data_IF_152285545195
#
_entry.id   IF_152285545195
#
_cell.length_a   1.000
_cell.length_b   1.000
_cell.length_c   1.000
_cell.angle_alpha   90.00
_cell.angle_beta   90.00
_cell.angle_gamma   90.00
#
_symmetry.space_group_name_H-M   'P 1'
#
loop_
_entity.id
_entity.type
_entity.pdbx_description
1 polymer ?
#
# COMPACT_ATOMS: atom_id res chain seq x y z
N UNK A 1 -1.06 13.19 -27.63
CA UNK A 1 -1.84 13.04 -26.37
C UNK A 1 -2.75 11.49 -26.29
N UNK A 2 -1.71 10.91 -25.71
CA UNK A 2 -2.41 9.36 -25.81
C UNK A 2 -3.47 9.57 -24.27
N UNK A 3 -4.87 8.94 -24.92
CA UNK A 3 -5.61 8.81 -24.03
C UNK A 3 -4.89 7.45 -22.99
N UNK A 4 -4.73 7.23 -22.19
CA UNK A 4 -4.85 6.19 -21.65
C UNK A 4 -6.09 5.86 -21.10
N UNK A 5 -6.49 4.96 -21.76
CA UNK A 5 -7.84 3.87 -21.50
C UNK A 5 -7.52 2.65 -20.33
N UNK A 6 -7.77 3.45 -19.12
CA UNK A 6 -7.30 2.11 -18.13
C UNK A 6 -8.46 1.38 -17.64
N UNK A 7 -8.50 -0.04 -18.12
CA UNK A 7 -9.98 -1.10 -17.74
C UNK A 7 -10.07 -0.84 -16.51
N UNK A 8 -11.27 -0.60 -15.79
CA UNK A 8 -11.80 -0.45 -14.31
C UNK A 8 -11.72 -2.29 -14.35
N UNK A 9 -10.95 -2.54 -13.31
CA UNK A 9 -11.14 -4.08 -12.34
C UNK A 9 -10.22 -3.75 -11.33
N UNK A 10 -11.14 -4.19 -10.07
CA UNK A 10 -10.22 -4.62 -8.70
C UNK A 10 -9.34 -5.35 -9.13
N UNK A 11 -8.17 -5.14 -8.36
CA UNK A 11 -6.79 -5.45 -8.16
C UNK A 11 -7.01 -6.68 -7.97
N UNK A 12 -7.03 -7.56 -8.36
CA UNK A 12 -7.18 -9.72 -8.47
C UNK A 12 -5.81 -10.25 -8.01
N UNK A 13 -4.87 -10.27 -7.28
CA UNK A 13 -3.63 -10.59 -7.40
C UNK A 13 -3.68 -12.58 -7.03
N UNK A 14 -2.56 -13.20 -7.59
CA UNK A 14 -2.56 -14.57 -7.14
C UNK A 14 -1.68 -14.83 -6.56
N UNK A 15 -1.32 -15.39 -5.27
CA UNK A 15 -0.14 -15.88 -4.65
C UNK A 15 -0.12 -17.30 -3.81
N UNK A 16 0.84 -17.75 -3.98
CA UNK A 16 0.39 -19.40 -3.85
C UNK A 16 0.30 -19.79 -2.25
N UNK A 17 -0.24 -20.65 -1.25
CA UNK A 17 -0.99 -20.79 -0.72
C UNK A 17 0.21 -21.39 0.20
N UNK A 18 0.69 -20.57 1.01
CA UNK A 18 1.35 -20.94 2.58
C UNK A 18 0.85 -19.70 3.20
N UNK A 19 -0.28 -20.51 4.25
CA UNK A 19 -0.73 -19.36 4.94
C UNK A 19 -0.60 -17.67 5.20
N UNK A 20 -0.74 -17.32 4.26
CA UNK A 20 -0.59 -15.67 4.01
C UNK A 20 -1.92 -14.87 4.66
N UNK A 21 -1.68 -14.12 6.25
CA UNK A 21 -2.88 -13.47 6.09
C UNK A 21 -2.68 -12.08 6.22
N UNK A 22 -3.27 -11.75 4.67
CA UNK A 22 -2.48 -10.56 4.59
C UNK A 22 -2.83 -9.17 5.95
N UNK A 23 -4.48 -9.52 5.89
CA UNK A 23 -5.33 -9.30 6.97
C UNK A 23 -4.94 -9.36 8.50
N UNK A 24 -4.20 -10.24 9.08
CA UNK A 24 -3.02 -10.35 9.41
C UNK A 24 -2.46 -8.69 9.77
N UNK A 25 -1.09 -9.07 8.71
CA UNK A 25 -0.58 -7.69 8.39
C UNK A 25 -0.77 -6.18 8.17
N UNK A 26 -2.25 -6.30 7.63
CA UNK A 26 -2.48 -4.55 7.86
C UNK A 26 -2.82 -4.71 9.16
N UNK A 27 -4.11 -5.56 10.01
CA UNK A 27 -4.11 -5.09 11.44
C UNK A 27 -2.99 -4.92 12.31
N UNK A 28 -1.37 -5.72 12.04
CA UNK A 28 -0.04 -5.54 12.66
C UNK A 28 0.38 -4.20 12.30
N UNK A 29 0.41 -3.46 11.05
CA UNK A 29 0.73 -2.01 10.52
C UNK A 29 -0.04 -1.25 11.07
N UNK A 30 -1.74 -1.15 11.13
CA UNK A 30 -2.56 0.16 11.84
C UNK A 30 -1.90 0.21 13.25
N UNK A 31 -1.74 -1.08 13.85
CA UNK A 31 -1.08 -0.93 15.02
C UNK A 31 0.34 -0.41 15.49
N UNK A 32 0.56 -0.47 14.51
CA UNK A 32 2.45 0.08 14.76
C UNK A 32 2.04 1.64 14.16
N UNK A 33 0.98 2.09 13.29
CA UNK A 33 0.66 3.46 12.69
C UNK A 33 0.19 4.13 13.88
N UNK A 34 -0.84 3.46 15.23
CA UNK A 34 -1.33 3.94 15.91
C UNK A 34 -0.39 4.53 17.35
N UNK A 35 0.82 3.44 17.22
CA UNK A 35 2.01 3.83 18.23
C UNK A 35 2.83 4.79 17.36
N UNK A 36 2.78 5.48 16.31
CA UNK A 36 3.79 6.25 15.40
C UNK A 36 5.00 5.69 15.69
N UNK A 37 4.79 4.52 14.91
CA UNK A 37 6.19 3.13 14.97
C UNK A 37 6.25 2.83 13.40
N UNK A 38 7.39 3.47 12.89
CA UNK A 38 7.84 3.02 11.28
C UNK A 38 8.16 1.90 11.08
N UNK A 39 7.43 1.10 10.27
CA UNK A 39 7.54 -0.30 9.83
C UNK A 39 7.40 -0.58 8.32
N UNK A 40 8.20 -1.56 7.84
CA UNK A 40 8.20 -1.73 6.23
C UNK A 40 7.66 -3.11 6.49
N UNK A 41 6.73 -3.70 5.85
CA UNK A 41 6.91 -5.28 5.94
C UNK A 41 6.25 -5.76 3.89
N UNK A 42 7.32 -6.35 3.69
CA UNK A 42 6.80 -7.41 2.22
C UNK A 42 5.50 -8.65 2.49
N UNK A 43 5.05 -8.95 1.87
CA UNK A 43 4.49 -9.97 1.77
C UNK A 43 3.80 -10.28 0.56
N UNK A 44 4.74 -11.48 0.14
CA UNK A 44 4.71 -11.84 -1.46
C UNK A 44 4.99 -10.55 -2.59
N UNK A 45 4.07 -10.16 -3.23
CA UNK A 45 4.15 -9.05 -4.22
C UNK A 45 3.61 -7.77 -3.31
N UNK A 46 3.42 -7.51 -2.16
CA UNK A 46 2.24 -6.27 -1.97
C UNK A 46 4.00 -5.69 -0.79
N UNK A 47 3.55 -4.26 -0.06
CA UNK A 47 4.49 -4.06 0.62
C UNK A 47 3.58 -3.29 1.56
N UNK A 48 3.65 -3.63 2.75
CA UNK A 48 3.07 -2.45 3.83
C UNK A 48 3.97 -1.58 4.91
N UNK A 49 3.19 -0.51 5.19
CA UNK A 49 4.07 0.68 5.83
C UNK A 49 3.37 1.31 6.94
N UNK A 50 4.15 1.53 8.20
CA UNK A 50 3.58 2.75 8.71
C UNK A 50 4.80 3.12 9.18
N UNK A 51 4.37 4.73 9.33
CA UNK A 51 5.83 5.87 10.00
C UNK A 51 5.48 6.66 11.08
N UNK A 52 6.73 7.34 11.21
CA UNK A 52 6.22 8.02 12.55
C UNK A 52 5.60 8.92 13.12
N UNK A 53 4.69 9.64 11.45
CA UNK A 53 3.47 10.47 12.01
C UNK A 53 2.35 9.49 11.63
N UNK A 54 2.22 8.25 12.28
CA UNK A 54 1.25 7.64 11.98
C UNK A 54 0.49 7.33 11.26
N UNK A 55 0.56 7.51 9.45
CA UNK A 55 0.19 7.19 8.66
C UNK A 55 0.89 5.75 8.19
N UNK A 56 -0.09 4.27 7.57
CA UNK A 56 0.24 3.45 7.05
C UNK A 56 -0.81 3.20 5.82
N UNK A 57 0.18 2.32 4.77
CA UNK A 57 -0.30 2.59 3.81
C UNK A 57 -0.04 0.60 3.15
N UNK A 58 -0.72 0.04 2.02
CA UNK A 58 -0.69 -1.00 1.66
C UNK A 58 -0.26 -0.37 -0.19
N UNK A 59 0.56 -1.12 -0.83
CA UNK A 59 1.25 -0.67 -2.16
C UNK A 59 0.51 -1.96 -3.04
N UNK A 60 0.88 -2.04 -4.34
CA UNK A 60 1.34 -2.81 -4.85
C UNK A 60 2.55 -2.33 -6.20
N UNK A 61 3.33 -2.36 -5.86
CA UNK A 61 4.75 -2.08 -6.78
C UNK A 61 4.31 -2.21 -8.21
N UNK A 62 3.97 -3.51 -8.77
CA UNK A 62 4.12 -3.41 -9.58
C UNK A 62 2.92 -2.92 -10.80
N UNK A 63 1.87 -2.60 -10.37
CA UNK A 63 1.10 -1.33 -10.61
C UNK A 63 1.01 0.07 -10.05
N UNK A 64 1.50 -0.05 -9.40
CA UNK A 64 1.98 1.11 -8.48
C UNK A 64 0.21 1.96 -7.74
N UNK A 65 -0.29 0.92 -7.50
CA UNK A 65 -1.41 0.70 -6.82
C UNK A 65 -1.25 1.47 -5.09
N UNK A 66 -1.43 1.71 -4.67
CA UNK A 66 -2.33 2.37 -2.82
C UNK A 66 -3.26 2.41 -2.88
N UNK A 67 -3.17 1.63 -1.35
CA UNK A 67 -4.57 1.99 -0.46
C UNK A 67 -4.32 2.45 0.80
N UNK A 68 -4.85 3.14 2.07
CA UNK A 68 -4.51 3.83 3.29
C UNK A 68 -4.97 3.01 4.03
N UNK A 69 -4.30 2.48 5.25
CA UNK A 69 -4.54 1.78 6.30
C UNK A 69 -4.50 2.68 7.65
N UNK A 70 -3.99 3.68 7.40
CA UNK A 70 -4.02 4.38 8.91
C UNK A 70 -3.69 5.45 8.48
N UNK A 71 -4.41 6.76 9.34
CA UNK A 71 -3.97 8.29 8.99
C UNK A 71 -4.01 8.62 10.70
N UNK A 72 -3.08 9.29 10.74
CA UNK A 72 -2.14 10.31 12.36
C UNK A 72 -2.56 9.44 13.07
N UNK A 73 -2.18 7.70 13.42
CA UNK A 73 -3.00 6.87 14.27
C UNK A 73 -3.94 6.02 13.80
N UNK A 74 -5.29 6.64 13.67
CA UNK A 74 -6.55 6.39 13.48
C UNK A 74 -6.54 4.93 12.33
N UNK A 75 -6.53 3.95 12.21
CA UNK A 75 -7.19 2.59 11.52
C UNK A 75 -8.04 3.48 10.51
N UNK A 76 -7.71 3.12 9.05
CA UNK A 76 -8.74 3.63 8.23
C UNK A 76 -9.63 1.87 8.09
N UNK A 77 -10.76 1.96 7.57
CA UNK A 77 -11.27 -0.08 7.16
C UNK A 77 -10.83 -0.16 5.25
N UNK A 78 -10.85 -0.65 5.17
CA UNK A 78 -9.56 -1.50 3.63
C UNK A 78 -10.23 -2.67 3.49
N UNK A 79 -10.59 -2.99 2.15
CA UNK A 79 -11.76 -3.70 1.82
C UNK A 79 -11.11 -5.02 1.28
N UNK A 80 -11.35 -6.17 1.95
CA UNK A 80 -9.91 -7.29 1.49
C UNK A 80 -11.11 -8.27 2.06
N UNK A 81 -10.52 -9.25 0.18
CA UNK A 81 -11.13 -10.43 0.19
C UNK A 81 -10.09 -11.23 0.09
N UNK A 82 -9.87 -12.43 0.84
CA UNK A 82 -8.95 -13.49 1.61
C UNK A 82 -9.75 -14.82 1.19
N UNK A 83 -8.67 -15.60 0.57
CA UNK A 83 -9.38 -17.32 0.47
C UNK A 83 -7.87 -17.78 1.11
N UNK A 84 -7.48 -19.03 0.91
CA UNK A 84 -6.50 -20.09 1.48
C UNK A 84 -5.50 -19.85 0.25
N UNK A 85 -5.52 -19.34 -0.60
CA UNK A 85 -4.77 -19.12 -1.76
C UNK A 85 -4.65 -17.81 -2.21
N UNK A 86 -4.96 -16.49 -2.28
CA UNK A 86 -5.61 -15.69 -3.07
C UNK A 86 -5.88 -14.55 -2.00
N UNK A 87 -5.95 -13.26 -2.35
CA UNK A 87 -6.38 -11.75 -2.50
C UNK A 87 -7.12 -11.54 -2.99
N UNK A 88 -7.76 -10.21 -2.87
CA UNK A 88 -8.46 -9.05 -3.66
C UNK A 88 -8.32 -7.68 -2.55
N UNK A 89 -7.73 -6.69 -2.95
CA UNK A 89 -7.80 -5.71 -2.55
C UNK A 89 -8.59 -4.63 -3.15
N UNK A 90 -9.48 -4.00 -2.70
CA UNK A 90 -10.23 -2.59 -2.99
C UNK A 90 -8.52 -1.96 -3.07
N UNK A 91 -7.84 -1.29 -4.06
CA UNK A 91 -7.46 -0.46 -4.23
C UNK A 91 -7.95 1.12 -4.04
N UNK A 92 -7.71 1.95 -3.64
CA UNK A 92 -8.16 3.91 -3.46
C UNK A 92 -7.25 4.54 -4.25
N UNK A 93 -6.46 4.21 -4.70
CA UNK A 93 -5.79 5.23 -5.57
C UNK A 93 -4.07 4.29 -6.17
N UNK A 94 -3.65 5.33 -7.10
CA UNK A 94 -2.26 5.38 -7.72
C UNK A 94 -1.08 6.16 -6.76
N UNK A 95 0.00 5.49 -6.76
CA UNK A 95 0.63 6.56 -6.20
C UNK A 95 2.24 6.26 -7.34
N UNK A 96 3.15 7.29 -6.51
CA UNK A 96 4.47 7.68 -6.99
C UNK A 96 5.56 8.28 -6.24
N UNK A 97 6.63 7.19 -6.14
CA UNK A 97 7.61 7.99 -5.25
C UNK A 97 8.71 9.01 -6.36
N UNK A 98 8.72 10.07 -5.97
CA UNK A 98 9.40 11.28 -6.45
C UNK A 98 10.55 11.83 -5.46
N UNK A 99 11.45 11.24 -5.66
CA UNK A 99 12.80 11.22 -4.30
C UNK A 99 12.65 11.45 -3.33
N UNK A 100 12.47 12.18 -2.01
CA UNK A 100 11.82 12.53 -1.10
C UNK A 100 10.10 12.59 -0.83
N UNK A 101 9.46 12.42 -1.66
CA UNK A 101 7.94 12.81 -1.77
C UNK A 101 7.13 11.41 -2.07
N UNK A 102 6.56 11.17 -1.57
CA UNK A 102 5.16 10.34 -1.57
C UNK A 102 4.29 10.80 -2.62
N UNK A 103 3.83 10.39 -3.56
CA UNK A 103 2.74 11.15 -4.30
C UNK A 103 1.78 10.02 -4.22
N UNK A 104 0.46 10.44 -3.98
CA UNK A 104 -0.94 9.66 -3.96
C UNK A 104 -2.01 10.12 -4.87
N UNK A 105 -2.67 9.89 -5.58
CA UNK A 105 -3.60 10.33 -6.23
C UNK A 105 -5.08 9.15 -5.82
N UNK A 106 -6.27 9.81 -5.39
CA UNK A 106 -7.33 8.94 -4.85
C UNK A 106 -7.95 9.02 -6.22
N UNK A 107 -8.10 7.83 -6.29
CA UNK A 107 -8.78 7.88 -7.95
C UNK A 107 -10.94 8.04 -8.21
N UNK A 108 -11.28 7.69 -6.38
CA UNK A 108 -12.42 8.26 -6.40
C UNK A 108 -12.77 9.75 -6.29
N UNK A 109 -11.86 10.51 -5.34
CA UNK A 109 -11.84 12.03 -5.25
C UNK A 109 -11.15 12.39 -6.34
N UNK A 110 -10.27 12.10 -6.92
CA UNK A 110 -9.47 13.11 -7.76
C UNK A 110 -8.13 13.96 -7.08
N UNK A 111 -8.31 13.42 -5.52
CA UNK A 111 -7.51 14.41 -4.40
C UNK A 111 -6.11 14.08 -4.89
N UNK A 112 -5.08 14.45 -5.16
CA UNK A 112 -3.57 14.37 -5.14
C UNK A 112 -2.95 15.00 -3.41
N UNK A 113 -2.40 14.00 -3.13
CA UNK A 113 -1.48 14.39 -1.81
C UNK A 113 -0.12 14.09 -2.25
N UNK A 114 0.81 15.17 -2.00
CA UNK A 114 1.93 15.29 -1.95
C UNK A 114 2.47 15.03 -0.67
N UNK A 115 3.00 13.80 0.24
CA UNK A 115 3.39 13.78 1.51
C UNK A 115 5.37 14.01 1.68
N UNK A 116 5.66 14.25 2.38
CA UNK A 116 7.03 14.55 2.37
C UNK A 116 7.32 14.05 3.85
N UNK A 117 8.49 13.07 4.59
CA UNK A 117 9.35 13.09 5.63
C UNK A 117 8.58 10.92 6.17
N UNK A 118 7.94 10.65 4.80
CA UNK A 118 7.98 9.23 4.51
C UNK A 118 9.36 8.66 4.46
N UNK A 119 9.60 7.54 4.34
CA UNK A 119 11.13 6.61 4.32
C UNK A 119 10.76 6.39 2.67
N UNK A 120 10.90 7.35 1.86
CA UNK A 120 10.68 6.81 0.76
C UNK A 120 12.12 6.07 -0.10
N UNK A 121 13.30 6.15 0.17
CA UNK A 121 14.28 5.44 0.35
C UNK A 121 14.22 4.15 0.45
N UNK A 122 13.98 3.89 1.84
CA UNK A 122 13.98 2.23 2.16
C UNK A 122 12.40 1.74 1.76
N UNK A 123 11.61 2.34 1.26
CA UNK A 123 10.72 2.00 0.67
C UNK A 123 11.11 1.12 -1.04
N UNK A 124 11.48 2.37 -1.62
CA UNK A 124 12.17 1.71 -3.00
C UNK A 124 13.10 1.09 -3.03
N UNK A 125 13.71 0.82 -1.81
CA UNK A 125 15.03 -0.18 -1.30
C UNK A 125 13.99 -1.66 -1.36
N UNK A 126 13.56 -1.96 -0.44
CA UNK A 126 12.42 -3.00 -0.67
C UNK A 126 12.11 -3.58 -1.79
N UNK A 127 11.08 -2.06 -2.45
CA UNK A 127 10.63 -2.50 -3.39
C UNK A 127 11.63 -3.04 -4.67
N UNK A 128 12.71 -2.43 -4.70
CA UNK A 128 13.97 -3.77 -5.66
C UNK A 128 14.24 -4.71 -5.40
N UNK A 129 14.22 -5.07 -4.04
CA UNK A 129 13.87 -6.16 -3.33
C UNK A 129 13.28 -7.16 -4.39
N UNK A 130 12.28 -6.74 -3.65
CA UNK A 130 10.95 -7.84 -4.59
C UNK A 130 10.85 -8.05 -5.84
N UNK A 131 12.05 -7.33 -6.76
CA UNK A 131 11.73 -7.96 -8.42
C UNK A 131 13.59 -8.07 -8.59
N UNK A 132 14.36 -7.79 -8.13
CA UNK A 132 15.37 -8.15 -8.35
C UNK A 132 16.11 -9.17 -8.29
#
# INVERSE_FOLDING_TARGET
MVRLKIKRGAGKQRVEGKTFRLAKEVRYIQRRAARYDGRIVTLGQVLLFSTETGDAWLLDPSDQLATPLARDGDALSVHIEETDTNFTIGWTGVYRIDGAAFVYLDKDSGSLRTILGYPTQRITHEISNMFG
#
